data_IF_268632041196
#
_entry.id   IF_268632041196
#
_cell.length_a   1.000
_cell.length_b   1.000
_cell.length_c   1.000
_cell.angle_alpha   90.00
_cell.angle_beta   90.00
_cell.angle_gamma   90.00
#
_symmetry.space_group_name_H-M   'P 1'
#
loop_
_entity.id
_entity.type
_entity.pdbx_description
1 polymer ?
#
# COMPACT_ATOMS: atom_id res chain seq x y z
N UNK A 1 2.82 -1.63 10.66
CA UNK A 1 3.48 -1.77 11.67
C UNK A 1 3.50 -3.17 12.18
N UNK A 2 2.04 -3.83 11.77
CA UNK A 2 2.16 -5.63 11.72
C UNK A 2 3.30 -5.85 11.56
N UNK A 3 3.83 -5.87 10.09
CA UNK A 3 4.72 -6.09 9.35
C UNK A 3 6.38 -5.95 10.11
N UNK A 4 6.73 -5.10 11.35
CA UNK A 4 7.64 -4.84 12.09
C UNK A 4 7.57 -5.79 13.14
N UNK A 5 6.66 -6.66 13.37
CA UNK A 5 6.59 -7.15 14.54
C UNK A 5 6.20 -6.45 15.71
N UNK A 6 6.12 -4.71 15.70
CA UNK A 6 5.81 -4.34 16.98
C UNK A 6 4.91 -4.66 17.93
N UNK A 7 5.15 -5.05 18.77
CA UNK A 7 4.51 -5.36 19.99
C UNK A 7 4.32 -7.16 20.13
N UNK A 8 5.22 -7.75 19.51
CA UNK A 8 5.44 -9.42 19.28
C UNK A 8 4.10 -9.71 18.78
N UNK A 9 3.30 -9.17 17.92
CA UNK A 9 2.04 -9.18 16.98
C UNK A 9 2.53 -10.08 15.69
N UNK A 10 2.38 -10.82 15.73
CA UNK A 10 2.55 -12.18 14.54
C UNK A 10 1.08 -12.30 13.48
N UNK A 11 0.18 -11.95 14.37
CA UNK A 11 -0.96 -12.62 13.29
C UNK A 11 -2.06 -11.37 12.80
N UNK A 12 -1.77 -10.60 11.65
CA UNK A 12 -2.21 -9.60 10.85
C UNK A 12 -3.94 -9.56 10.65
N UNK A 13 -4.76 -10.53 11.26
CA UNK A 13 -5.55 -10.45 10.89
C UNK A 13 -6.92 -9.09 11.09
N UNK A 14 -6.31 -8.57 12.23
CA UNK A 14 -7.27 -7.28 12.55
C UNK A 14 -6.92 -6.26 11.27
N UNK A 15 -5.59 -6.61 10.31
CA UNK A 15 -5.37 -5.40 9.12
C UNK A 15 -6.21 -5.49 8.43
N UNK A 16 -6.91 -6.91 7.95
CA UNK A 16 -7.54 -7.12 6.87
C UNK A 16 -8.70 -6.16 6.98
N UNK A 17 -9.59 -6.11 8.34
CA UNK A 17 -10.89 -4.97 7.95
C UNK A 17 -10.17 -4.04 7.34
N UNK A 18 -9.33 -3.22 8.15
CA UNK A 18 -8.72 -1.49 7.68
C UNK A 18 -8.30 -1.70 6.36
N UNK A 19 -7.81 -3.06 5.33
CA UNK A 19 -7.59 -3.29 4.03
C UNK A 19 -8.87 -3.30 3.15
N UNK A 20 -9.91 -3.72 3.86
CA UNK A 20 -11.32 -3.68 3.17
C UNK A 20 -11.74 -2.77 2.92
N UNK A 21 -12.25 -1.65 4.06
CA UNK A 21 -13.21 -0.62 4.05
C UNK A 21 -12.29 0.83 4.19
N UNK A 22 -11.42 0.97 4.52
CA UNK A 22 -10.95 1.96 5.11
C UNK A 22 -9.88 2.17 3.61
N UNK A 23 -8.52 1.07 3.32
CA UNK A 23 -7.81 1.12 2.40
C UNK A 23 -8.61 0.57 0.67
N UNK A 24 -9.35 0.30 1.02
CA UNK A 24 -10.11 -0.67 -0.04
C UNK A 24 -11.72 0.29 -0.50
N UNK A 25 -12.35 -0.14 -0.09
CA UNK A 25 -13.71 1.16 -0.21
C UNK A 25 -13.46 2.08 -0.34
N UNK A 26 -13.25 2.99 0.67
CA UNK A 26 -13.03 4.41 1.18
C UNK A 26 -12.25 5.22 0.26
N UNK A 27 -11.01 4.40 -0.21
CA UNK A 27 -10.01 4.62 -1.65
C UNK A 27 -10.63 4.83 -2.32
N UNK A 28 -11.71 3.90 -2.92
CA UNK A 28 -12.51 3.98 -3.96
C UNK A 28 -13.60 4.52 -4.38
N UNK A 29 -13.90 4.81 -3.37
CA UNK A 29 -15.22 6.06 -3.14
C UNK A 29 -14.41 7.24 -3.95
N UNK A 30 -13.35 7.77 -3.29
CA UNK A 30 -12.44 9.27 -3.08
C UNK A 30 -12.01 8.63 -4.89
N UNK A 31 -11.76 7.53 -5.50
CA UNK A 31 -11.08 7.45 -6.55
C UNK A 31 -12.51 8.08 -7.48
N UNK A 32 -13.09 7.83 -7.42
CA UNK A 32 -14.85 7.95 -7.90
C UNK A 32 -14.66 9.69 -7.97
N UNK A 33 -14.69 9.91 -6.88
CA UNK A 33 -14.72 11.80 -6.27
C UNK A 33 -14.02 12.05 -7.26
N UNK A 34 -12.83 11.86 -7.34
CA UNK A 34 -11.48 12.68 -8.39
C UNK A 34 -12.05 12.55 -9.92
N UNK A 35 -11.86 11.45 -9.87
CA UNK A 35 -12.99 11.82 -11.28
C UNK A 35 -14.06 12.53 -11.82
N UNK A 36 -15.41 12.15 -11.07
CA UNK A 36 -16.10 13.34 -11.13
C UNK A 36 -15.34 14.75 -11.32
N UNK A 37 -14.60 15.69 -10.31
CA UNK A 37 -13.55 16.75 -10.35
C UNK A 37 -12.63 16.64 -11.71
N UNK A 38 -13.01 16.07 -12.37
CA UNK A 38 -12.35 16.12 -13.37
C UNK A 38 -10.41 15.66 -13.49
N UNK A 39 -10.09 15.00 -12.59
CA UNK A 39 -8.42 14.94 -12.65
C UNK A 39 -8.29 12.99 -12.36
N UNK A 40 -8.19 13.03 -13.37
CA UNK A 40 -7.95 11.76 -14.21
C UNK A 40 -6.54 10.73 -13.17
N UNK A 41 -5.71 11.51 -13.33
CA UNK A 41 -4.19 11.17 -12.64
C UNK A 41 -4.85 10.30 -11.31
N UNK A 42 -5.56 11.28 -10.33
CA UNK A 42 -6.12 11.04 -9.32
C UNK A 42 -6.89 9.59 -9.12
N UNK A 43 -8.09 9.94 -10.16
CA UNK A 43 -9.12 8.62 -9.90
C UNK A 43 -7.99 7.46 -10.00
N UNK A 44 -7.26 7.23 -11.34
CA UNK A 44 -6.48 6.18 -11.47
C UNK A 44 -5.89 5.65 -10.06
N UNK A 45 -5.15 6.17 -9.89
CA UNK A 45 -4.11 6.07 -8.96
C UNK A 45 -4.57 5.61 -7.44
N UNK A 46 -6.24 5.98 -7.05
CA UNK A 46 -7.12 5.64 -5.71
C UNK A 46 -7.45 4.40 -6.39
N UNK A 47 -8.10 3.98 -7.15
CA UNK A 47 -8.66 3.46 -7.88
C UNK A 47 -7.63 1.65 -7.49
N UNK A 48 -6.64 1.87 -8.57
CA UNK A 48 -5.59 1.15 -8.36
C UNK A 48 -5.03 0.76 -6.94
N UNK A 49 -4.91 1.50 -5.66
CA UNK A 49 -4.43 1.20 -4.79
C UNK A 49 -5.98 0.74 -4.03
N UNK A 50 -6.94 0.99 -4.13
CA UNK A 50 -8.46 0.34 -3.93
C UNK A 50 -7.64 -1.03 -4.33
N UNK A 51 -8.07 -1.14 -5.33
CA UNK A 51 -7.58 -2.47 -6.14
C UNK A 51 -7.35 -3.77 -5.67
N UNK A 52 -5.59 -2.97 -5.41
CA UNK A 52 -4.12 -3.74 -4.47
C UNK A 52 -4.53 -3.87 -2.87
N UNK A 53 -5.06 -2.74 -2.53
CA UNK A 53 -5.90 -3.70 -0.71
C UNK A 53 -7.11 -4.61 -0.95
N UNK A 54 -8.06 -4.65 -2.19
CA UNK A 54 -8.77 -5.64 -2.22
C UNK A 54 -8.04 -6.89 -2.84
N UNK A 55 -7.21 -6.88 -3.00
CA UNK A 55 -6.61 -8.10 -3.77
C UNK A 55 -5.79 -8.86 -2.71
N UNK A 56 -5.08 -8.00 -1.70
CA UNK A 56 -4.13 -8.08 -0.89
C UNK A 56 -4.95 -9.00 0.54
N UNK A 57 -6.52 -7.90 0.59
CA UNK A 57 -7.03 -8.31 1.89
C UNK A 57 -7.79 -9.79 1.43
N UNK A 58 -8.25 -10.45 0.05
CA UNK A 58 -8.58 -11.46 -0.06
C UNK A 58 -7.47 -12.74 -0.33
N UNK A 59 -6.26 -12.48 0.19
CA UNK A 59 -5.40 -13.27 0.21
C UNK A 59 -5.48 -14.19 1.69
N UNK A 60 -6.08 -13.43 2.45
CA UNK A 60 -6.12 -13.06 4.16
C UNK A 60 -6.70 -13.59 4.43
N UNK A 61 -8.23 -13.22 3.39
CA UNK A 61 -9.84 -14.05 4.11
C UNK A 61 -9.65 -15.61 3.84
N UNK A 62 -9.97 -15.75 5.47
CA UNK A 62 -9.90 -17.72 5.07
C UNK A 62 -10.90 -18.03 4.07
N UNK A 63 -12.15 -17.26 3.93
CA UNK A 63 -13.05 -17.68 2.72
C UNK A 63 -12.88 -18.17 1.22
N UNK A 64 -11.71 -17.29 1.18
CA UNK A 64 -11.41 -17.22 -0.37
C UNK A 64 -10.97 -18.49 -0.48
N UNK A 65 -10.25 -19.24 -0.32
CA UNK A 65 -9.29 -20.72 -0.30
C UNK A 65 -7.77 -20.08 -0.50
N UNK A 66 -7.51 -18.90 -0.72
CA UNK A 66 -5.91 -18.54 -1.96
C UNK A 66 -4.94 -19.27 -0.61
N UNK A 67 -4.96 -18.85 0.48
CA UNK A 67 -3.92 -19.58 1.41
C UNK A 67 -4.03 -20.74 1.60
N UNK A 68 -5.49 -21.36 1.85
CA UNK A 68 -5.49 -22.47 1.78
C UNK A 68 -4.73 -23.57 1.02
N UNK A 69 -4.75 -22.92 -0.17
CA UNK A 69 -4.38 -23.50 -1.18
C UNK A 69 -2.42 -23.29 -1.05
N UNK A 70 -1.88 -22.97 -0.65
CA UNK A 70 -0.29 -22.80 -0.04
C UNK A 70 -0.09 -23.24 0.86
N UNK A 71 -1.53 -23.61 1.67
CA UNK A 71 -0.67 -25.18 2.96
C UNK A 71 -0.77 -26.18 2.25
N UNK A 72 0.63 -27.30 3.58
CA UNK A 72 0.64 -28.37 3.03
C UNK A 72 -0.75 -29.54 3.99
N UNK A 73 -1.11 -30.55 4.12
CA UNK A 73 -1.41 -31.37 4.97
C UNK A 73 -0.83 -31.02 6.32
N UNK A 74 -0.20 -30.61 6.43
CA UNK A 74 0.27 -30.36 8.08
C UNK A 74 0.26 -29.19 8.20
N UNK A 75 -0.57 -27.93 7.71
CA UNK A 75 -0.98 -26.81 7.68
C UNK A 75 -0.04 -25.77 7.69
N UNK A 76 1.21 -26.37 7.31
CA UNK A 76 2.92 -25.29 7.23
C UNK A 76 2.82 -24.42 5.54
N UNK A 77 2.97 -23.19 5.59
CA UNK A 77 2.80 -22.68 4.45
C UNK A 77 3.55 -23.05 3.22
N UNK A 78 4.07 -23.59 2.04
CA UNK A 78 4.87 -23.72 0.73
C UNK A 78 5.62 -22.91 0.81
N UNK A 79 7.06 -22.95 0.69
CA UNK A 79 7.53 -21.90 0.46
C UNK A 79 7.50 -21.30 -0.95
N UNK A 80 6.69 -21.73 -2.06
CA UNK A 80 5.76 -21.12 -3.29
C UNK A 80 5.13 -20.06 -2.95
N UNK A 81 4.28 -20.02 -1.40
CA UNK A 81 3.54 -18.30 -1.50
C UNK A 81 4.64 -17.67 -1.32
N UNK A 82 5.61 -17.64 -0.73
CA UNK A 82 6.56 -16.14 -0.47
C UNK A 82 7.13 -15.89 -1.77
N UNK A 83 7.06 -16.94 -3.07
CA UNK A 83 7.60 -16.46 -4.23
C UNK A 83 6.76 -15.98 -5.09
N UNK A 84 5.10 -16.49 -4.86
CA UNK A 84 4.48 -15.84 -5.66
C UNK A 84 3.85 -14.49 -5.12
N UNK A 85 3.78 -14.43 -3.72
CA UNK A 85 3.30 -12.80 -2.83
C UNK A 85 4.60 -12.00 -3.86
N UNK A 86 6.26 -12.00 -3.54
CA UNK A 86 6.88 -11.96 -3.79
C UNK A 86 6.81 -11.13 -5.91
N UNK A 87 6.24 -11.72 -6.46
CA UNK A 87 6.26 -11.75 -7.95
C UNK A 87 5.21 -10.88 -8.11
N UNK A 88 3.56 -11.08 -6.85
CA UNK A 88 2.87 -10.69 -7.08
C UNK A 88 2.76 -8.31 -6.09
N UNK A 89 3.93 -8.51 -5.37
CA UNK A 89 4.46 -7.51 -5.18
C UNK A 89 5.30 -7.00 -6.39
N UNK A 90 5.91 -7.59 -6.85
CA UNK A 90 7.14 -6.88 -8.06
C UNK A 90 5.99 -6.15 -9.00
N UNK A 91 4.58 -6.89 -9.57
CA UNK A 91 4.06 -6.29 -10.42
C UNK A 91 3.66 -4.91 -10.10
N UNK A 92 3.06 -4.91 -8.71
CA UNK A 92 2.64 -3.29 -8.07
C UNK A 92 4.26 -2.63 -8.01
N UNK A 93 5.35 -2.74 -7.52
CA UNK A 93 6.31 -2.10 -7.86
C UNK A 93 6.33 -1.41 -8.92
N UNK A 94 6.08 -2.40 -10.56
CA UNK A 94 6.36 -1.23 -11.79
C UNK A 94 5.42 -0.63 -12.09
N UNK A 95 4.15 -0.93 -11.37
CA UNK A 95 2.64 -0.08 -11.87
C UNK A 95 2.92 1.25 -10.61
N UNK A 96 3.30 1.34 -9.62
CA UNK A 96 3.44 2.13 -8.79
C UNK A 96 5.02 3.43 -8.65
N UNK A 97 5.73 2.71 -9.71
CA UNK A 97 7.02 3.52 -10.08
C UNK A 97 6.36 4.02 -11.95
N UNK A 98 5.64 4.22 -12.04
CA UNK A 98 4.81 4.49 -13.56
C UNK A 98 4.39 5.63 -12.78
N UNK A 99 3.07 5.65 -11.82
CA UNK A 99 2.85 6.54 -10.82
C UNK A 99 3.60 7.73 -10.32
N UNK A 100 4.56 7.33 -10.11
CA UNK A 100 5.76 7.67 -9.08
C UNK A 100 6.14 8.80 -10.49
N UNK A 101 6.33 8.25 -11.66
CA UNK A 101 6.86 9.27 -13.53
C UNK A 101 6.08 9.94 -13.47
N UNK A 102 4.46 10.00 -13.33
CA UNK A 102 3.48 11.12 -13.42
C UNK A 102 3.30 11.98 -12.66
N UNK A 103 3.13 11.67 -11.14
CA UNK A 103 3.42 12.40 -10.33
C UNK A 103 4.49 13.88 -10.03
N UNK A 104 5.48 13.49 -10.67
CA UNK A 104 6.61 14.72 -10.71
C UNK A 104 6.23 16.04 -10.87
N UNK A 105 4.49 16.27 -11.49
CA UNK A 105 4.11 17.63 -11.86
C UNK A 105 3.02 17.63 -10.96
N UNK A 106 2.80 16.87 -9.92
CA UNK A 106 1.75 17.04 -9.09
C UNK A 106 1.92 17.66 -8.09
N UNK A 107 2.56 17.29 -6.58
CA UNK A 107 3.21 18.22 -5.38
C UNK A 107 4.19 17.13 -5.12
N UNK A 108 5.46 17.67 -4.54
CA UNK A 108 6.21 17.32 -4.31
C UNK A 108 6.04 16.08 -2.30
N UNK A 109 4.87 16.35 -1.81
CA UNK A 109 4.39 14.90 -1.48
C UNK A 109 4.24 14.17 -2.14
N UNK A 110 2.61 14.15 -2.69
CA UNK A 110 2.53 12.73 -3.74
C UNK A 110 3.53 12.20 -4.74
N UNK A 111 4.55 12.86 -5.46
CA UNK A 111 5.65 12.70 -5.49
C UNK A 111 7.03 11.63 -4.75
N UNK A 112 6.93 11.91 -3.98
CA UNK A 112 7.86 11.52 -2.58
C UNK A 112 7.36 10.47 -2.12
N UNK A 113 5.88 10.27 -1.83
CA UNK A 113 5.04 9.37 -1.27
C UNK A 113 5.23 8.31 -2.36
N UNK A 114 5.06 8.43 -3.39
CA UNK A 114 5.35 7.57 -4.42
C UNK A 114 6.44 6.76 -4.54
N UNK A 115 7.84 7.74 -4.36
CA UNK A 115 8.91 7.46 -4.64
C UNK A 115 9.04 6.41 -3.67
N UNK A 116 8.79 7.04 -2.42
CA UNK A 116 9.28 6.20 -1.33
C UNK A 116 8.70 5.07 -1.15
N UNK A 117 7.04 4.25 -1.55
CA UNK A 117 6.33 3.44 -1.57
C UNK A 117 7.07 2.37 -2.70
N UNK A 118 7.41 3.23 -3.96
CA UNK A 118 8.24 2.31 -4.47
C UNK A 118 9.22 1.56 -4.10
N UNK A 119 10.39 2.59 -3.63
CA UNK A 119 11.30 1.75 -2.50
C UNK A 119 11.30 0.84 -1.53
N UNK A 120 9.89 1.10 -0.85
CA UNK A 120 9.44 -0.13 0.15
C UNK A 120 8.76 -1.07 -0.44
N UNK A 121 7.99 -1.24 -1.57
CA UNK A 121 7.80 -2.64 -2.08
C UNK A 121 8.66 -3.10 -2.78
N UNK A 122 10.08 -2.14 -3.21
CA UNK A 122 11.15 -3.35 -3.61
C UNK A 122 11.93 -3.78 -2.77
N UNK A 123 11.81 -3.12 -1.66
CA UNK A 123 12.13 -4.09 -0.61
C UNK A 123 11.26 -5.28 -0.16
N UNK A 124 9.86 -4.97 0.05
CA UNK A 124 9.11 -6.34 0.40
C UNK A 124 9.16 -7.19 -0.44
N UNK A 125 9.28 -7.01 -2.23
CA UNK A 125 9.52 -7.77 -2.93
C UNK A 125 10.93 -8.77 -3.13
N UNK A 126 11.87 -7.93 -3.02
CA UNK A 126 13.40 -8.67 -2.45
C UNK A 126 13.43 -9.39 -1.08
N UNK A 127 12.33 -9.68 -0.28
CA UNK A 127 12.84 -9.44 0.96
C UNK A 127 11.53 -11.03 0.91
N UNK A 128 10.19 -11.27 0.54
CA UNK A 128 9.83 -12.38 -0.13
C UNK A 128 11.05 -13.38 -1.17
N UNK A 129 11.43 -12.91 -2.07
CA UNK A 129 12.09 -13.86 -3.04
C UNK A 129 13.11 -14.21 -2.23
N UNK A 130 14.51 -13.84 -1.40
CA UNK A 130 15.45 -14.08 -0.67
C UNK A 130 14.79 -14.79 0.89
N UNK A 131 13.79 -14.50 1.45
CA UNK A 131 13.33 -15.10 2.65
C UNK A 131 13.78 -14.50 3.94
N UNK A 132 14.31 -13.10 3.38
CA UNK A 132 15.15 -12.50 4.70
C UNK A 132 14.02 -11.61 5.11
N UNK A 133 14.26 -12.30 6.63
CA UNK A 133 13.13 -10.79 7.61
C UNK A 133 13.65 -9.72 7.75
N UNK A 134 15.05 -9.66 7.67
CA UNK A 134 15.56 -8.27 8.34
C UNK A 134 15.52 -7.36 7.13
N UNK A 135 15.31 -8.04 6.05
CA UNK A 135 15.09 -6.99 4.48
C UNK A 135 13.21 -6.77 4.53
N UNK A 136 12.49 -7.56 5.03
CA UNK A 136 11.02 -7.50 5.06
C UNK A 136 10.86 -6.54 5.94
N UNK A 137 11.46 -6.57 7.53
CA UNK A 137 11.38 -5.31 8.45
C UNK A 137 12.18 -4.22 7.73
N UNK A 138 12.81 -4.15 7.19
CA UNK A 138 13.47 -2.99 6.66
C UNK A 138 12.13 -2.12 5.46
N UNK A 139 11.65 -2.92 4.67
CA UNK A 139 10.55 -2.37 3.76
C UNK A 139 9.47 -2.18 4.30
N UNK A 140 8.89 -2.76 5.30
CA UNK A 140 7.64 -2.32 6.36
C UNK A 140 8.33 -0.87 7.16
N UNK A 141 9.40 -0.38 8.16
CA UNK A 141 9.55 0.37 8.27
C UNK A 141 9.63 1.73 7.22
N UNK A 142 10.14 1.40 5.96
CA UNK A 142 9.79 2.68 5.07
C UNK A 142 8.85 3.19 4.35
N UNK A 143 7.72 2.12 4.47
CA UNK A 143 6.43 2.06 4.60
C UNK A 143 5.62 2.81 5.69
N UNK A 144 6.41 2.94 6.76
CA UNK A 144 5.74 4.02 7.62
C UNK A 144 6.04 5.68 7.15
N UNK A 145 7.10 5.20 6.86
CA UNK A 145 7.32 6.98 6.38
C UNK A 145 6.30 7.61 5.23
N UNK A 146 5.77 6.05 4.11
CA UNK A 146 4.84 6.53 3.31
C UNK A 146 3.69 7.04 4.26
N UNK A 147 3.24 5.83 5.19
CA UNK A 147 2.03 6.48 6.09
C UNK A 147 2.13 7.73 6.67
N UNK A 148 3.24 8.37 6.78
CA UNK A 148 3.31 9.40 7.49
C UNK A 148 2.94 10.77 6.18
N UNK A 149 3.58 10.30 5.16
CA UNK A 149 3.50 11.50 3.90
C UNK A 149 2.08 11.72 3.15
N UNK A 150 1.57 10.16 3.69
CA UNK A 150 0.18 9.90 2.84
C UNK A 150 -1.08 10.94 3.66
N UNK A 151 -0.61 10.55 4.84
CA UNK A 151 -1.42 11.68 6.42
C UNK A 151 -1.19 13.16 5.83
N UNK A 152 0.12 13.61 5.79
CA UNK A 152 0.42 14.88 5.48
C UNK A 152 -0.34 15.53 3.84
N UNK A 153 -0.28 14.45 3.31
CA UNK A 153 -1.15 14.78 1.86
C UNK A 153 -2.71 15.20 2.16
N UNK A 154 -3.18 14.15 3.07
CA UNK A 154 -4.53 14.09 3.48
C UNK A 154 -4.76 15.54 4.04
N UNK A 155 -4.03 16.00 5.10
CA UNK A 155 -3.94 16.87 6.15
C UNK A 155 -3.97 18.31 5.50
N UNK A 156 -3.26 18.77 4.43
CA UNK A 156 -2.93 19.53 4.10
C UNK A 156 -4.51 19.66 2.61
N UNK A 157 -4.86 18.56 1.88
CA UNK A 157 -6.44 18.79 1.70
C UNK A 157 -7.13 19.26 2.48
N UNK A 158 -7.72 18.61 3.26
CA UNK A 158 -8.54 18.67 3.95
C UNK A 158 -8.97 20.37 5.18
N UNK A 159 -7.03 20.47 5.75
CA UNK A 159 -7.30 21.85 6.39
C UNK A 159 -6.98 23.02 5.34
N UNK A 160 -6.87 22.71 4.31
CA UNK A 160 -6.74 24.03 3.29
C UNK A 160 -8.79 24.62 3.54
N UNK A 161 -9.38 24.28 4.03
CA UNK A 161 -10.65 24.87 3.93
C UNK A 161 -11.67 24.59 5.00
N UNK A 162 -11.10 23.73 5.92
CA UNK A 162 -11.30 23.11 6.93
C UNK A 162 -10.80 23.95 8.50
N UNK A 163 -9.79 24.31 8.43
CA UNK A 163 -8.99 24.99 9.76
C UNK A 163 -8.07 26.66 8.99
N UNK A 164 -7.16 27.51 9.86
CA UNK A 164 -6.23 28.06 9.74
C UNK A 164 -4.93 27.57 9.72
N UNK A 165 -4.54 26.18 10.15
CA UNK A 165 -3.39 26.07 9.72
C UNK A 165 -2.72 25.09 8.36
N UNK A 166 -1.74 25.91 7.36
CA UNK A 166 -1.67 25.42 6.34
C UNK A 166 -0.36 24.56 6.20
N UNK A 167 -0.47 23.24 5.93
CA UNK A 167 0.20 22.57 5.68
C UNK A 167 1.11 22.67 4.44
N UNK A 168 2.32 23.28 4.27
CA UNK A 168 3.54 23.18 2.88
C UNK A 168 2.79 21.65 2.19
N UNK A 169 2.06 22.18 0.75
CA UNK A 169 2.41 21.39 -0.31
C UNK A 169 2.68 22.39 -1.57
N UNK A 170 3.89 22.35 -2.29
CA UNK A 170 4.15 23.42 -3.22
C UNK A 170 4.09 22.53 -4.56
N UNK A 171 3.47 22.60 -5.59
CA UNK A 171 3.28 21.94 -6.95
C UNK A 171 4.81 22.68 -7.34
N UNK A 172 5.28 21.08 -7.79
CA UNK A 172 6.54 21.12 -8.79
C UNK A 172 6.31 21.12 -10.49
#
# INVERSE_FOLDING_TARGET
>A
MFGIGARGIQTPNAMIGVLLFFGGTSQFLAGIMEFVRGQAFGATLWCSYSAFNFSYAMIYVPGTGIMAAYTDSTGATIPEFNQALAIYIWAWFIVNTIYAIGAMRTTWVLFLDLAVLSLGLLLLAVGYMNGSTAVLKAGNAVLLVVAFLSYWAGCSGFWATATPIKVPTFAM
#
